data_IF_571148304344
#
_entry.id   IF_571148304344
#
_cell.length_a   1.000
_cell.length_b   1.000
_cell.length_c   1.000
_cell.angle_alpha   90.00
_cell.angle_beta   90.00
_cell.angle_gamma   90.00
#
_symmetry.space_group_name_H-M   'P 1'
#
loop_
_entity.id
_entity.type
_entity.pdbx_description
1 polymer ?
#
# COMPACT_ATOMS: atom_id res chain seq x y z
N UNK A 1 -15.23 17.28 -6.59
CA UNK A 1 -16.13 16.50 -5.45
C UNK A 1 -16.49 14.84 -5.40
N UNK A 2 -17.03 14.38 -6.54
CA UNK A 2 -17.35 13.14 -6.71
C UNK A 2 -15.75 12.01 -7.47
N UNK A 3 -15.03 12.70 -7.97
CA UNK A 3 -14.01 11.84 -8.60
C UNK A 3 -13.32 11.55 -7.15
N UNK A 4 -12.82 12.82 -6.20
CA UNK A 4 -12.13 12.67 -5.28
C UNK A 4 -13.13 11.66 -3.52
N UNK A 5 -14.74 11.73 -4.01
CA UNK A 5 -14.71 10.60 -3.21
C UNK A 5 -15.03 9.12 -3.37
N UNK A 6 -14.98 8.94 -5.31
CA UNK A 6 -14.91 8.01 -5.78
C UNK A 6 -13.42 7.24 -5.49
N UNK A 7 -12.62 7.94 -6.17
CA UNK A 7 -11.04 7.76 -6.20
C UNK A 7 -10.22 7.79 -4.80
N UNK A 8 -10.14 8.51 -3.97
CA UNK A 8 -9.72 8.43 -2.93
C UNK A 8 -10.42 7.31 -1.86
N UNK A 9 -11.37 7.08 -1.70
CA UNK A 9 -12.38 6.11 -0.93
C UNK A 9 -12.70 4.44 -1.45
N UNK A 10 -13.82 4.93 -2.95
CA UNK A 10 -14.77 4.05 -3.37
C UNK A 10 -13.69 2.79 -3.77
N UNK A 11 -12.65 3.22 -4.88
CA UNK A 11 -11.39 2.68 -5.07
C UNK A 11 -10.47 1.71 -4.69
N UNK A 12 -9.78 1.96 -3.23
CA UNK A 12 -9.43 1.60 -2.42
C UNK A 12 -9.59 0.67 -1.97
N UNK A 13 -10.79 0.69 -1.48
CA UNK A 13 -12.00 -0.19 -0.37
C UNK A 13 -12.24 -1.55 -1.73
N UNK A 14 -12.54 -1.12 -2.76
CA UNK A 14 -12.84 -1.92 -3.82
C UNK A 14 -11.61 -3.00 -4.29
N UNK A 15 -10.55 -2.56 -4.57
CA UNK A 15 -8.76 -2.70 -4.60
C UNK A 15 -8.91 -3.91 -3.61
N UNK A 16 -8.79 -3.58 -2.47
CA UNK A 16 -8.14 -4.39 -1.03
C UNK A 16 -9.06 -5.43 -0.99
N UNK A 17 -10.54 -5.04 -0.62
CA UNK A 17 -11.91 -6.40 -1.24
C UNK A 17 -11.37 -7.57 -2.29
N UNK A 18 -10.50 -6.98 -3.24
CA UNK A 18 -10.55 -8.16 -4.74
C UNK A 18 -9.00 -8.51 -4.04
N UNK A 19 -8.05 -7.64 -3.95
CA UNK A 19 -6.86 -8.28 -4.23
C UNK A 19 -6.42 -8.85 -2.46
N UNK A 20 -7.06 -8.24 -1.73
CA UNK A 20 -6.35 -8.95 -0.31
C UNK A 20 -7.32 -9.66 0.56
N UNK A 21 -8.80 -9.96 -0.12
CA UNK A 21 -9.93 -10.18 0.60
C UNK A 21 -9.94 -11.51 -0.48
N UNK A 22 -9.67 -11.61 -1.78
CA UNK A 22 -9.68 -13.07 -2.43
C UNK A 22 -8.53 -12.79 -3.13
N UNK A 23 -7.96 -12.78 -3.89
CA UNK A 23 -6.46 -12.65 -4.60
C UNK A 23 -5.85 -13.40 -3.50
N UNK A 24 -5.16 -12.52 -2.83
CA UNK A 24 -4.34 -12.97 -1.45
C UNK A 24 -4.90 -14.24 -0.99
N UNK A 25 -5.91 -14.25 -0.68
CA UNK A 25 -6.44 -15.67 0.51
C UNK A 25 -6.44 -16.79 -0.74
N UNK A 26 -6.54 -16.49 -2.13
CA UNK A 26 -6.90 -17.91 -2.86
C UNK A 26 -5.55 -18.28 -2.93
N UNK A 27 -4.06 -17.52 -3.54
CA UNK A 27 -3.25 -17.71 -3.76
C UNK A 27 -2.22 -18.45 -2.33
N UNK A 28 -2.29 -17.67 -1.43
CA UNK A 28 -2.30 -18.33 0.00
C UNK A 28 -2.73 -19.72 0.74
N UNK A 29 -4.17 -19.88 -0.19
CA UNK A 29 -4.58 -21.48 -0.23
C UNK A 29 -3.38 -22.88 -1.36
N UNK A 30 -3.67 -22.17 -2.16
CA UNK A 30 -2.49 -22.60 -3.09
C UNK A 30 -1.18 -22.91 -3.04
N UNK A 31 -0.05 -21.66 -2.64
CA UNK A 31 0.67 -21.60 -2.78
C UNK A 31 1.66 -21.26 -1.43
N UNK A 32 1.08 -21.34 -0.45
CA UNK A 32 1.29 -21.01 0.58
C UNK A 32 1.54 -19.44 1.15
N UNK A 33 2.05 -18.89 2.65
CA UNK A 33 1.98 -17.36 2.32
C UNK A 33 3.41 -16.95 1.62
N UNK A 34 4.46 -17.21 1.50
CA UNK A 34 5.19 -16.12 1.04
C UNK A 34 4.98 -16.00 -0.25
N UNK A 35 4.59 -16.90 -1.30
CA UNK A 35 4.31 -16.75 -2.73
C UNK A 35 3.18 -15.73 -3.32
N UNK A 36 2.12 -16.29 -2.19
CA UNK A 36 1.04 -15.17 -2.09
C UNK A 36 0.99 -13.68 -1.92
N UNK A 37 2.32 -13.46 -1.00
CA UNK A 37 2.56 -11.82 -1.01
C UNK A 37 2.74 -11.32 -1.48
N UNK A 38 3.67 -11.76 -2.22
CA UNK A 38 4.74 -11.25 -3.75
C UNK A 38 3.40 -11.62 -4.77
N UNK A 39 2.77 -12.67 -4.97
CA UNK A 39 1.94 -13.04 -6.28
C UNK A 39 0.86 -11.45 -6.18
N UNK A 40 0.17 -11.83 -4.99
CA UNK A 40 -0.90 -10.68 -4.64
C UNK A 40 -0.47 -9.23 -5.28
N UNK A 41 0.58 -8.79 -4.53
CA UNK A 41 1.39 -7.48 -4.93
C UNK A 41 1.85 -7.17 -6.12
N UNK A 42 2.51 -8.32 -6.70
CA UNK A 42 2.76 -7.98 -8.36
C UNK A 42 1.09 -8.05 -9.17
N UNK A 43 0.62 -8.66 -8.73
CA UNK A 43 -0.59 -8.56 -9.56
C UNK A 43 -1.29 -7.00 -9.82
N UNK A 44 -1.17 -6.71 -8.21
CA UNK A 44 -1.79 -5.75 -7.18
C UNK A 44 -1.46 -4.14 -8.57
N UNK A 45 0.07 -4.37 -8.79
CA UNK A 45 0.94 -3.76 -9.05
C UNK A 45 0.85 -3.45 -10.72
N UNK A 46 0.93 -4.30 -11.53
CA UNK A 46 0.63 -4.71 -12.80
C UNK A 46 -1.03 -3.85 -13.46
N UNK A 47 -1.88 -3.96 -12.40
CA UNK A 47 -3.43 -3.66 -12.98
C UNK A 47 -3.15 -1.85 -12.87
N UNK A 48 -1.82 -1.07 -12.84
CA UNK A 48 -1.83 0.33 -13.04
C UNK A 48 -1.57 0.80 -13.96
N UNK A 49 -0.61 -0.16 -14.98
CA UNK A 49 -0.48 0.18 -16.28
C UNK A 49 0.87 1.35 -17.10
N UNK A 50 1.41 1.52 -15.34
CA UNK A 50 2.30 2.28 -15.65
C UNK A 50 3.59 2.12 -14.95
N UNK A 51 4.71 1.84 -15.29
CA UNK A 51 5.70 1.12 -14.52
C UNK A 51 6.28 1.85 -13.61
N UNK A 52 6.34 3.38 -13.43
CA UNK A 52 6.16 4.31 -12.29
C UNK A 52 5.11 3.52 -11.24
N UNK A 53 4.04 3.68 -11.37
CA UNK A 53 2.88 3.22 -10.37
C UNK A 53 3.19 1.94 -10.01
N UNK A 54 3.67 0.87 -10.92
CA UNK A 54 3.60 -0.26 -10.95
C UNK A 54 4.50 -0.77 -9.75
N UNK A 55 5.50 -0.25 -9.64
CA UNK A 55 6.76 -0.40 -8.57
C UNK A 55 6.24 0.58 -7.13
N UNK A 56 5.30 1.70 -7.28
CA UNK A 56 4.98 2.02 -5.92
C UNK A 56 3.32 1.49 -5.67
N UNK A 57 2.72 0.93 -5.92
CA UNK A 57 1.50 -0.26 -6.05
C UNK A 57 2.31 -1.51 -5.01
N UNK A 58 3.35 -2.32 -5.94
CA UNK A 58 3.73 -3.15 -5.46
C UNK A 58 3.99 -3.53 -4.06
N UNK A 59 5.00 -2.30 -4.31
CA UNK A 59 5.96 -2.10 -2.87
C UNK A 59 4.72 -2.17 -1.31
N UNK A 60 4.17 -1.14 -1.54
CA UNK A 60 2.87 -1.04 -0.86
C UNK A 60 1.61 -1.90 -0.90
N UNK A 61 1.52 -2.51 -1.73
CA UNK A 61 0.45 -3.67 -1.82
C UNK A 61 1.29 -5.24 -1.53
N UNK A 62 2.84 -5.43 -1.19
CA UNK A 62 3.32 -6.07 -0.28
C UNK A 62 3.33 -6.34 1.21
N UNK A 63 3.52 -4.91 1.41
CA UNK A 63 3.19 -4.28 2.64
C UNK A 63 1.43 -4.51 3.33
N UNK A 64 0.75 -3.86 2.59
CA UNK A 64 -0.42 -3.74 2.68
C UNK A 64 -1.36 -6.06 2.88
N UNK A 65 -0.47 -6.87 2.04
CA UNK A 65 -0.67 -7.78 2.18
C UNK A 65 -0.16 -8.15 3.67
N UNK A 66 1.04 -8.16 3.86
CA UNK A 66 1.78 -8.75 4.77
C UNK A 66 0.72 -8.38 6.04
N UNK A 67 0.63 -6.88 6.31
CA UNK A 67 -0.03 -6.32 7.47
C UNK A 67 -1.42 -7.16 7.56
N UNK A 68 -2.11 -7.84 6.18
CA UNK A 68 -3.34 -7.97 6.78
C UNK A 68 -2.93 -9.68 7.33
N UNK A 69 -1.94 -10.73 6.80
CA UNK A 69 -1.12 -11.77 7.23
C UNK A 69 -1.06 -11.99 8.80
N UNK A 70 -0.94 -10.51 9.13
CA UNK A 70 -0.21 -10.87 10.39
C UNK A 70 -0.91 -10.23 11.18
N UNK A 71 -2.44 -9.26 10.61
CA UNK A 71 -3.77 -9.31 11.53
C UNK A 71 -4.67 -9.66 11.61
N UNK A 72 -4.52 -10.75 10.44
CA UNK A 72 -5.82 -11.08 9.93
C UNK A 72 -7.01 -10.15 9.84
N UNK A 73 -6.66 -8.99 9.69
CA UNK A 73 -7.90 -7.54 9.53
C UNK A 73 -7.54 -7.55 8.28
N UNK A 74 -8.87 -7.11 7.47
CA UNK A 74 -8.54 -6.38 6.00
C UNK A 74 -8.77 -4.94 6.42
N UNK A 75 -9.31 -4.61 7.76
CA UNK A 75 -10.09 -3.50 7.56
C UNK A 75 -8.39 -2.63 7.75
N UNK A 76 -7.43 -2.94 8.24
CA UNK A 76 -6.06 -2.57 8.35
C UNK A 76 -5.53 -2.49 6.74
N UNK A 77 -5.46 -3.32 6.12
CA UNK A 77 -5.00 -2.79 4.73
C UNK A 77 -5.84 -1.91 4.13
N UNK A 78 -7.50 -1.74 3.91
CA UNK A 78 -7.86 -1.15 3.83
C UNK A 78 -7.23 0.41 4.12
N UNK A 79 -7.73 1.00 5.83
CA UNK A 79 -6.66 2.08 6.32
C UNK A 79 -5.76 2.44 5.62
N UNK A 80 -4.78 1.38 5.53
CA UNK A 80 -2.94 1.58 5.19
C UNK A 80 -3.37 1.83 3.61
N UNK A 81 -4.24 1.39 2.52
CA UNK A 81 -4.24 1.97 1.62
C UNK A 81 -5.30 3.60 1.41
N UNK A 82 -5.93 3.77 1.89
CA UNK A 82 -6.62 5.03 1.93
C UNK A 82 -5.62 6.13 2.51
N UNK A 83 -4.76 5.65 3.87
CA UNK A 83 -3.60 6.70 3.97
C UNK A 83 -3.11 6.90 3.05
N UNK A 84 -2.59 5.86 2.27
CA UNK A 84 -1.14 5.58 0.96
C UNK A 84 -1.91 7.16 -0.15
N UNK A 85 -3.30 6.30 -0.37
CA UNK A 85 -3.84 7.44 -1.51
C UNK A 85 -4.13 9.06 -1.26
N UNK A 86 -4.31 9.17 -0.22
CA UNK A 86 -4.97 10.47 0.76
C UNK A 86 -3.54 10.88 0.43
N UNK A 87 -2.11 10.09 1.12
CA UNK A 87 -1.13 11.11 0.73
C UNK A 87 -0.74 11.89 -0.42
N UNK A 88 -1.02 10.96 -1.72
CA UNK A 88 -0.78 10.53 -3.23
C UNK A 88 -1.58 11.82 -3.99
N UNK A 89 -2.98 11.90 -3.09
CA UNK A 89 -4.23 12.97 -3.87
C UNK A 89 -3.96 14.03 -3.29
N UNK A 90 -3.29 14.45 -2.23
CA UNK A 90 -3.01 15.17 -1.37
C UNK A 90 -2.12 16.50 -2.16
N UNK A 91 -0.83 15.26 -2.71
CA UNK A 91 0.73 15.59 -2.68
C UNK A 91 -0.22 16.23 -4.60
N UNK A 92 -0.69 15.56 -4.95
CA UNK A 92 -1.29 15.98 -6.48
C UNK A 92 -2.18 17.15 -6.78
N UNK A 93 -2.94 17.30 -5.87
CA UNK A 93 -3.98 18.14 -5.84
C UNK A 93 -3.52 19.29 -5.30
N UNK A 94 -3.04 19.36 -4.40
CA UNK A 94 -2.47 20.64 -3.39
C UNK A 94 -1.19 21.06 -3.21
N UNK A 95 0.15 20.45 -3.83
CA UNK A 95 2.07 20.60 -3.87
C UNK A 95 2.23 20.50 -2.25
N UNK A 96 1.00 20.37 -1.37
CA UNK A 96 1.68 20.06 -0.11
C UNK A 96 2.79 19.21 -0.03
N UNK A 97 2.59 17.94 -0.45
CA UNK A 97 3.79 16.86 -0.59
C UNK A 97 5.21 17.02 -1.58
N UNK A 98 4.60 17.94 -2.67
CA UNK A 98 6.14 17.82 -3.16
C UNK A 98 7.46 18.07 -2.84
N UNK A 99 7.86 18.57 -2.12
CA UNK A 99 9.35 18.70 -1.42
C UNK A 99 9.35 17.36 -1.45
N UNK A 100 8.58 16.04 -0.54
CA UNK A 100 8.95 14.56 -0.53
C UNK A 100 9.75 13.64 -2.03
N UNK A 101 9.58 14.60 -3.33
CA UNK A 101 9.94 14.27 -4.63
C UNK A 101 11.15 14.66 -5.00
N UNK A 102 11.92 15.92 -4.75
CA UNK A 102 12.89 16.36 -4.64
C UNK A 102 14.30 15.93 -3.78
N UNK A 103 15.23 15.82 -4.44
CA UNK A 103 16.50 15.84 -3.40
C UNK A 103 16.98 16.46 -2.86
N UNK A 104 15.83 17.29 -1.94
CA UNK A 104 17.11 18.46 -1.18
C UNK A 104 16.81 17.68 0.12
N UNK A 105 17.43 18.28 1.57
CA UNK A 105 17.21 17.82 2.37
C UNK A 105 15.96 17.46 3.35
N UNK A 106 14.82 18.53 2.98
CA UNK A 106 14.07 17.88 3.30
C UNK A 106 13.05 16.76 3.06
N UNK A 107 13.34 16.82 1.88
CA UNK A 107 12.71 15.48 0.98
C UNK A 107 13.02 14.32 1.36
N UNK A 108 14.78 14.10 1.09
CA UNK A 108 15.70 13.05 1.59
C UNK A 108 15.03 12.51 3.37
N UNK A 109 15.13 13.60 4.55
CA UNK A 109 15.12 13.27 5.30
C UNK A 109 13.55 12.88 5.57
N UNK A 110 12.23 13.40 4.74
CA UNK A 110 10.80 12.57 5.46
C UNK A 110 10.91 11.65 4.46
N UNK A 111 11.71 10.83 3.55
CA UNK A 111 11.74 9.28 2.79
C UNK A 111 12.63 8.62 4.16
N UNK A 112 13.41 9.01 4.71
CA UNK A 112 14.12 8.66 5.68
C UNK A 112 13.21 8.06 7.00
N UNK A 113 12.99 9.15 7.56
CA UNK A 113 11.28 8.68 8.25
C UNK A 113 10.23 7.95 8.41
N UNK A 114 10.01 8.33 6.98
CA UNK A 114 8.51 6.75 6.27
C UNK A 114 9.37 5.69 6.13
N UNK A 115 10.59 5.48 5.74
CA UNK A 115 10.52 4.36 5.84
C UNK A 115 11.54 3.90 6.51
N UNK A 116 11.75 4.43 7.86
CA UNK A 116 11.93 4.30 9.02
C UNK A 116 10.92 3.45 10.10
N UNK A 117 9.18 4.62 9.64
CA UNK A 117 8.36 4.43 9.71
C UNK A 117 7.74 3.08 9.53
N UNK A 118 7.96 2.69 8.69
CA UNK A 118 7.45 1.49 7.84
C UNK A 118 7.98 0.15 8.32
N UNK A 119 9.43 0.35 8.18
CA UNK A 119 9.95 -0.64 9.01
C UNK A 119 9.66 -1.18 10.48
N UNK A 120 9.43 -0.25 11.65
CA UNK A 120 9.02 0.50 12.58
C UNK A 120 7.69 -0.47 12.74
N UNK A 121 6.45 -0.36 11.59
CA UNK A 121 5.80 -1.02 11.85
C UNK A 121 5.50 -2.73 11.59
N UNK A 122 6.50 -2.89 10.30
CA UNK A 122 6.27 -4.41 9.86
C UNK A 122 7.03 -5.10 11.63
N UNK A 123 8.32 -4.57 12.34
CA UNK A 123 8.60 -4.84 12.75
C UNK A 123 7.98 -5.17 14.43
N UNK A 124 7.07 -4.38 14.76
CA UNK A 124 5.95 -4.57 15.35
C UNK A 124 5.31 -5.91 15.69
N UNK A 125 4.50 -5.97 13.67
CA UNK A 125 3.88 -6.98 13.23
C UNK A 125 4.51 -8.08 13.26
N UNK A 126 5.82 -8.29 12.77
CA UNK A 126 6.77 -9.60 13.19
C UNK A 126 6.55 -9.52 14.62
N UNK A 127 6.90 -9.24 15.50
CA UNK A 127 6.97 -9.90 16.92
C UNK A 127 5.58 -9.99 17.53
N UNK A 128 4.37 -9.44 16.86
CA UNK A 128 3.04 -10.05 17.24
C UNK A 128 2.83 -11.86 16.89
N UNK A 129 3.39 -12.80 17.56
CA UNK A 129 3.20 -13.77 17.32
C UNK A 129 1.71 -14.06 17.68
#
# INVERSE_FOLDING_TARGET
>A
VFELLGSCLVIPIAEELLFRGVVYKRLKLYFGVTPALIGSALIFGIMHVNLVQFLYAAVIGLFLAFVLEKTGKLSMAVFGHLAANLAAVLRTETGWLDFSFYPTVKGILFTVVMAAAGIGVVSLFYRRK
#
